data_IF_100033229302
#
_entry.id   IF_100033229302
#
_cell.length_a   1.000
_cell.length_b   1.000
_cell.length_c   1.000
_cell.angle_alpha   90.00
_cell.angle_beta   90.00
_cell.angle_gamma   90.00
#
_symmetry.space_group_name_H-M   'P 1'
#
loop_
_entity.id
_entity.type
_entity.pdbx_description
1 polymer ?
#
# COMPACT_ATOMS: atom_id res chain seq x y z
N UNK A 1 -8.18 27.90 10.55
CA UNK A 1 -7.04 26.99 9.81
C UNK A 1 -7.79 25.99 9.16
N UNK A 2 -7.98 25.71 7.65
CA UNK A 2 -8.34 24.76 7.01
C UNK A 2 -7.48 23.89 7.60
N UNK A 3 -7.83 22.72 7.95
CA UNK A 3 -7.08 21.40 7.86
C UNK A 3 -7.10 20.60 6.69
N UNK A 4 -5.81 20.86 5.95
CA UNK A 4 -5.92 19.94 4.63
C UNK A 4 -5.92 18.49 5.05
N UNK A 5 -7.64 17.98 4.76
CA UNK A 5 -7.96 16.16 4.75
C UNK A 5 -7.21 15.91 3.31
N UNK A 6 -6.41 14.98 3.97
CA UNK A 6 -5.80 13.68 2.89
C UNK A 6 -6.75 12.73 2.35
N UNK A 7 -6.67 12.75 1.16
CA UNK A 7 -8.00 12.42 0.29
C UNK A 7 -8.31 10.48 1.24
N UNK A 8 -8.86 10.03 1.73
CA UNK A 8 -9.56 8.84 3.15
C UNK A 8 -8.60 7.67 2.02
N UNK A 9 -8.76 7.79 0.80
CA UNK A 9 -8.45 6.41 -0.26
C UNK A 9 -7.05 6.28 -0.24
N UNK A 10 -5.95 7.52 -0.33
CA UNK A 10 -4.49 7.32 -0.15
C UNK A 10 -4.39 7.40 1.17
N UNK A 11 -5.13 7.58 2.20
CA UNK A 11 -4.85 7.86 3.65
C UNK A 11 -4.68 6.15 4.25
N UNK A 12 -5.75 5.21 3.80
CA UNK A 12 -5.57 4.00 4.00
C UNK A 12 -4.84 2.75 3.18
N UNK A 13 -4.69 3.26 1.52
CA UNK A 13 -3.44 2.63 0.95
C UNK A 13 -1.64 2.84 1.78
N UNK A 14 -1.68 4.14 2.08
CA UNK A 14 -0.50 4.45 3.26
C UNK A 14 -0.78 3.58 4.31
N UNK A 15 -1.99 3.27 4.71
CA UNK A 15 -1.82 2.84 5.77
C UNK A 15 -1.61 1.27 5.80
N UNK A 16 -2.09 0.87 4.75
CA UNK A 16 -1.79 -0.70 4.63
C UNK A 16 -0.27 -1.46 4.16
N UNK A 17 0.15 -0.11 3.14
CA UNK A 17 1.20 -0.68 3.06
C UNK A 17 2.45 -0.72 4.28
N UNK A 18 2.45 0.76 5.18
CA UNK A 18 2.80 0.54 6.34
C UNK A 18 2.23 -0.52 7.23
N UNK A 19 1.48 -0.64 7.39
CA UNK A 19 1.52 -2.62 8.50
C UNK A 19 2.20 -3.53 7.21
N UNK A 20 2.07 -3.87 5.78
CA UNK A 20 2.66 -5.06 4.98
C UNK A 20 4.13 -4.38 5.39
N UNK A 21 4.79 -3.14 5.00
CA UNK A 21 6.40 -3.31 5.50
C UNK A 21 6.83 -3.65 6.65
N UNK A 22 5.58 -3.74 7.50
CA UNK A 22 6.24 -3.49 8.89
C UNK A 22 6.31 -4.86 9.49
N UNK A 23 5.01 -5.81 8.74
CA UNK A 23 4.96 -7.08 9.02
C UNK A 23 6.13 -8.38 8.26
N UNK A 24 6.67 -7.53 6.57
CA UNK A 24 7.80 -7.94 5.91
C UNK A 24 9.08 -7.76 6.96
N UNK A 25 9.33 -6.41 7.35
CA UNK A 25 10.38 -6.48 8.06
C UNK A 25 10.48 -7.02 9.32
N UNK A 26 9.48 -6.97 10.06
CA UNK A 26 9.53 -8.08 11.72
C UNK A 26 10.35 -9.34 11.47
N UNK A 27 10.10 -10.39 10.00
CA UNK A 27 10.92 -11.13 9.66
C UNK A 27 11.04 -11.55 8.59
N UNK A 28 11.92 -10.66 7.70
CA UNK A 28 12.58 -10.37 6.05
C UNK A 28 12.62 -12.02 5.81
N UNK A 29 12.13 -11.92 4.18
CA UNK A 29 12.74 -13.43 3.28
C UNK A 29 12.77 -12.76 2.14
N UNK A 30 13.94 -12.85 1.11
CA UNK A 30 14.10 -12.53 -0.23
C UNK A 30 12.75 -12.46 -1.29
N UNK A 31 11.97 -13.21 -0.73
CA UNK A 31 10.40 -13.18 -1.88
C UNK A 31 9.69 -12.09 -1.20
N UNK A 32 9.54 -12.24 0.57
CA UNK A 32 9.09 -10.90 0.63
C UNK A 32 9.54 -9.62 0.66
N UNK A 33 11.15 -9.10 0.74
CA UNK A 33 11.61 -7.89 0.88
C UNK A 33 11.29 -8.04 -0.77
N UNK A 34 11.66 -8.67 -1.87
CA UNK A 34 11.15 -8.37 -2.96
C UNK A 34 9.69 -7.97 -3.60
N UNK A 35 8.57 -8.66 -2.88
CA UNK A 35 7.27 -8.21 -2.82
C UNK A 35 7.29 -6.52 -2.52
N UNK A 36 7.89 -6.41 -0.85
CA UNK A 36 7.46 -4.82 -0.47
C UNK A 36 8.08 -3.77 -1.67
N UNK A 37 9.30 -4.34 -2.11
CA UNK A 37 10.25 -3.07 -3.40
C UNK A 37 9.52 -3.00 -4.17
N UNK A 38 8.46 -4.05 -5.01
CA UNK A 38 7.74 -3.69 -6.29
C UNK A 38 6.31 -3.63 -5.62
N UNK A 39 6.14 -3.36 -4.43
CA UNK A 39 4.82 -2.33 -4.03
C UNK A 39 5.16 -1.28 -3.90
N UNK A 40 6.47 -1.03 -3.38
CA UNK A 40 6.84 0.46 -2.91
C UNK A 40 6.93 0.96 -4.44
N UNK A 41 7.41 0.76 -5.21
CA UNK A 41 7.71 0.93 -6.73
C UNK A 41 6.20 1.55 -7.01
N UNK A 42 5.09 0.40 -7.64
CA UNK A 42 3.85 0.94 -7.64
C UNK A 42 3.35 1.83 -6.77
N UNK A 43 3.20 2.63 -5.78
CA UNK A 43 3.06 3.32 -5.01
C UNK A 43 3.75 4.56 -5.44
N UNK A 44 5.17 4.81 -5.45
CA UNK A 44 5.37 5.85 -6.10
C UNK A 44 4.91 6.12 -7.55
N UNK A 45 4.68 5.31 -8.33
CA UNK A 45 4.72 5.49 -9.86
C UNK A 45 3.01 5.97 -9.78
N UNK A 46 1.78 5.26 -9.04
CA UNK A 46 1.02 6.01 -8.42
C UNK A 46 1.00 7.41 -7.99
N UNK A 47 1.64 7.98 -7.09
CA UNK A 47 1.27 8.80 -6.57
C UNK A 47 1.91 9.96 -7.71
N UNK A 48 2.69 9.62 -8.74
CA UNK A 48 3.12 10.68 -9.50
C UNK A 48 1.88 10.51 -10.67
N UNK A 49 1.50 9.79 -11.25
CA UNK A 49 0.18 9.88 -11.66
C UNK A 49 -0.60 10.74 -11.11
N UNK A 50 -1.34 10.40 -10.16
CA UNK A 50 -2.46 11.14 -9.18
C UNK A 50 -1.89 12.53 -9.42
N UNK A 51 -0.70 12.75 -8.94
CA UNK A 51 0.02 14.54 -8.81
C UNK A 51 -0.39 15.19 -10.30
N UNK A 52 0.02 14.15 -11.22
CA UNK A 52 -0.16 14.87 -13.33
C UNK A 52 -1.42 15.00 -13.23
N UNK A 53 -2.25 14.39 -12.51
CA UNK A 53 -3.93 14.08 -13.36
C UNK A 53 -4.54 15.58 -12.16
N UNK A 54 -4.11 15.76 -10.67
CA UNK A 54 -4.27 16.53 -10.07
C UNK A 54 -3.84 18.29 -10.92
N UNK A 55 -2.58 18.23 -11.32
CA UNK A 55 -2.08 19.53 -12.28
C UNK A 55 -2.40 19.68 -13.27
N UNK A 56 -3.05 18.71 -14.37
CA UNK A 56 -3.56 19.25 -15.40
C UNK A 56 -4.97 19.06 -15.28
N UNK A 57 -5.86 19.18 -14.19
CA UNK A 57 -6.88 19.40 -13.95
C UNK A 57 -8.22 18.29 -14.33
N UNK A 58 -7.60 16.93 -14.80
CA UNK A 58 -8.10 15.78 -15.62
C UNK A 58 -8.59 15.27 -14.00
N UNK A 59 -9.78 15.30 -14.05
CA UNK A 59 -10.47 14.97 -12.53
C UNK A 59 -11.32 13.16 -12.86
N UNK A 60 -11.40 12.64 -14.24
CA UNK A 60 -11.65 11.74 -14.43
C UNK A 60 -10.43 11.02 -13.94
N UNK A 61 -9.80 11.17 -14.46
CA UNK A 61 -8.50 10.20 -14.30
C UNK A 61 -7.84 10.18 -12.85
N UNK A 62 -8.34 11.67 -12.05
CA UNK A 62 -7.81 11.04 -10.63
C UNK A 62 -8.96 10.34 -10.23
N UNK A 63 -10.48 10.58 -10.43
CA UNK A 63 -11.14 9.45 -10.22
C UNK A 63 -11.16 7.88 -10.12
N UNK A 64 -10.65 7.75 -11.40
CA UNK A 64 -10.31 6.33 -12.27
C UNK A 64 -8.77 6.17 -10.62
N UNK A 65 -8.06 6.71 -10.69
CA UNK A 65 -6.80 5.88 -9.99
C UNK A 65 -7.21 6.38 -8.51
N UNK A 66 -7.91 7.13 -7.79
CA UNK A 66 -8.79 6.77 -6.80
C UNK A 66 -8.91 5.55 -6.30
N UNK A 67 -10.25 4.97 -7.29
CA UNK A 67 -10.65 3.27 -7.55
C UNK A 67 -9.66 2.16 -7.53
N UNK A 68 -8.62 2.65 -8.74
CA UNK A 68 -7.36 1.97 -8.56
C UNK A 68 -6.38 1.71 -6.89
N UNK A 69 -6.36 3.16 -6.40
CA UNK A 69 -5.90 2.91 -5.25
C UNK A 69 -6.79 2.18 -3.83
N UNK A 70 -7.81 2.01 -4.09
CA UNK A 70 -9.05 0.83 -3.19
C UNK A 70 -8.55 -0.69 -3.95
N UNK A 71 -8.76 -0.58 -4.72
CA UNK A 71 -8.34 -1.80 -5.31
C UNK A 71 -6.74 -2.53 -4.73
N UNK A 72 -5.73 -1.79 -5.46
CA UNK A 72 -4.58 -1.75 -4.40
C UNK A 72 -4.65 -2.11 -2.94
N UNK A 73 -5.26 -1.50 -2.18
CA UNK A 73 -5.48 -1.18 -0.54
C UNK A 73 -5.98 -2.45 -0.30
N UNK A 74 -6.94 -2.97 -1.07
CA UNK A 74 -7.18 -4.60 -0.92
C UNK A 74 -6.08 -5.65 -1.19
N UNK A 75 -5.58 -5.47 -2.37
CA UNK A 75 -4.36 -6.40 -2.55
C UNK A 75 -3.05 -6.41 -1.67
N UNK A 76 -3.10 -5.44 -0.94
CA UNK A 76 -1.76 -5.06 0.30
C UNK A 76 -2.33 -5.79 1.47
N UNK A 77 -3.65 -5.46 1.64
CA UNK A 77 -4.23 -6.02 2.76
C UNK A 77 -3.86 -7.89 2.86
N UNK A 78 -4.71 -8.33 1.82
CA UNK A 78 -4.46 -9.86 1.53
C UNK A 78 -3.12 -10.39 1.52
N UNK A 79 -1.83 -9.42 1.10
CA UNK A 79 -0.53 -9.62 0.71
C UNK A 79 0.07 -9.80 2.08
N UNK A 80 -0.36 -9.09 2.85
CA UNK A 80 -0.10 -8.93 4.50
C UNK A 80 -0.62 -9.75 5.47
N UNK A 81 -1.82 -10.39 5.25
CA UNK A 81 -2.52 -11.69 5.53
C UNK A 81 -1.40 -12.93 5.48
N UNK A 82 -1.42 -13.08 4.21
CA UNK A 82 -0.26 -14.33 3.25
C UNK A 82 0.71 -14.41 4.59
N UNK A 83 1.71 -13.47 4.17
CA UNK A 83 2.86 -12.92 4.82
C UNK A 83 2.95 -13.61 6.52
N UNK A 84 1.68 -12.99 7.02
CA UNK A 84 1.59 -13.53 7.98
C UNK A 84 1.62 -15.19 8.65
N UNK A 85 0.56 -15.81 7.99
CA UNK A 85 0.27 -17.00 7.59
C UNK A 85 1.69 -17.80 7.41
N UNK A 86 2.20 -17.41 6.61
CA UNK A 86 3.28 -17.53 6.08
C UNK A 86 4.83 -18.07 6.77
N UNK A 87 4.83 -16.65 8.03
CA UNK A 87 5.91 -16.63 9.03
C UNK A 87 5.21 -17.86 9.62
N UNK A 88 3.77 -17.96 10.41
CA UNK A 88 3.24 -18.31 11.33
C UNK A 88 3.07 -20.00 11.05
N UNK A 89 3.41 -20.74 9.94
CA UNK A 89 4.04 -21.69 9.53
C UNK A 89 5.23 -21.98 10.01
N UNK A 90 6.03 -21.09 9.43
CA UNK A 90 7.53 -20.81 9.59
C UNK A 90 7.95 -21.11 11.16
N UNK A 91 7.15 -21.27 12.08
CA UNK A 91 7.21 -21.20 13.84
C UNK A 91 6.79 -19.55 14.36
N UNK A 92 7.18 -18.12 13.75
CA UNK A 92 7.11 -17.20 13.94
C UNK A 92 5.38 -16.89 14.19
N UNK A 93 5.09 -17.35 15.63
CA UNK A 93 3.76 -16.67 16.02
C UNK A 93 3.26 -15.56 16.95
N UNK A 94 4.16 -14.77 16.61
CA UNK A 94 4.08 -13.37 17.40
C UNK A 94 4.57 -12.17 16.73
N UNK A 95 3.39 -11.39 16.47
CA UNK A 95 3.49 -9.61 16.43
C UNK A 95 2.00 -9.42 16.49
N UNK A 96 1.75 -9.35 17.93
CA UNK A 96 0.02 -8.65 18.27
C UNK A 96 0.48 -6.90 18.21
#
# INVERSE_FOLDING_TARGET
>A
MVKLQVNPVLEELNRAFNEFSHVVKARPSPSTAALLENIRQELMRYVNVVTLHMNIGNVVGLLNHLIDGQHTTKKIKLATERVRVENAIRGFTGDK
#
